data_IF_537869436458
#
_entry.id   IF_537869436458
#
_cell.length_a   1.000
_cell.length_b   1.000
_cell.length_c   1.000
_cell.angle_alpha   90.00
_cell.angle_beta   90.00
_cell.angle_gamma   90.00
#
_symmetry.space_group_name_H-M   'P 1'
#
loop_
_entity.id
_entity.type
_entity.pdbx_description
1 polymer ?
#
# COMPACT_ATOMS: atom_id res chain seq x y z
N UNK A 1 17.04 -24.99 23.43
CA UNK A 1 17.74 -23.92 23.32
C UNK A 1 18.23 -23.13 22.05
N UNK A 2 18.49 -23.92 21.29
CA UNK A 2 18.58 -23.31 19.65
C UNK A 2 17.96 -22.29 19.06
N UNK A 3 16.40 -22.12 19.46
CA UNK A 3 15.22 -21.86 19.15
C UNK A 3 15.39 -20.14 20.25
N UNK A 4 16.18 -20.26 21.53
CA UNK A 4 15.66 -19.20 21.89
C UNK A 4 16.70 -18.58 21.62
N UNK A 5 18.05 -19.27 21.60
CA UNK A 5 18.89 -18.62 21.35
C UNK A 5 18.81 -17.71 19.62
N UNK A 6 18.40 -18.20 18.48
CA UNK A 6 17.68 -17.88 17.49
C UNK A 6 16.96 -16.61 17.36
N UNK A 7 16.05 -16.74 18.30
CA UNK A 7 15.05 -15.68 18.49
C UNK A 7 15.28 -14.27 19.29
N UNK A 8 16.28 -15.06 20.66
CA UNK A 8 17.13 -13.65 21.12
C UNK A 8 17.65 -12.54 20.00
N UNK A 9 18.66 -13.91 19.65
CA UNK A 9 19.79 -12.50 18.51
C UNK A 9 18.61 -12.05 17.14
N UNK A 10 17.25 -12.73 16.84
CA UNK A 10 16.52 -12.23 15.43
C UNK A 10 16.09 -11.23 16.05
N UNK A 11 15.77 -10.72 17.36
CA UNK A 11 14.85 -9.85 18.57
C UNK A 11 15.58 -8.70 18.56
N UNK A 12 17.10 -8.67 18.96
CA UNK A 12 18.38 -7.72 19.16
C UNK A 12 18.60 -7.13 17.79
N UNK A 13 19.13 -7.90 16.49
CA UNK A 13 19.09 -7.63 15.57
C UNK A 13 17.88 -6.72 14.50
N UNK A 14 16.82 -7.10 14.74
CA UNK A 14 15.60 -6.07 14.05
C UNK A 14 15.67 -4.79 14.76
N UNK A 15 16.21 -4.48 15.86
CA UNK A 15 16.13 -3.34 16.92
C UNK A 15 17.23 -2.54 16.96
N UNK A 16 18.53 -2.80 16.28
CA UNK A 16 19.65 -2.48 15.58
C UNK A 16 19.76 -2.05 14.45
N UNK A 17 19.35 -3.11 13.59
CA UNK A 17 19.18 -2.60 11.97
C UNK A 17 18.41 -1.39 11.70
N UNK A 18 18.84 -0.44 11.04
CA UNK A 18 17.81 0.46 10.40
C UNK A 18 16.85 -0.08 9.59
N UNK A 19 15.76 0.67 9.60
CA UNK A 19 14.76 -0.35 8.38
C UNK A 19 15.31 0.01 7.08
N UNK A 20 15.81 1.32 6.86
CA UNK A 20 16.52 1.95 5.36
C UNK A 20 17.23 0.71 5.14
N UNK A 21 18.08 0.53 5.45
CA UNK A 21 19.70 -0.42 5.88
C UNK A 21 18.80 -1.97 4.46
N UNK A 22 17.68 -2.11 5.49
CA UNK A 22 16.98 -3.31 5.05
C UNK A 22 16.58 -3.09 4.14
N UNK A 23 15.24 -2.51 3.68
CA UNK A 23 14.72 -1.61 2.14
C UNK A 23 16.10 -1.28 1.42
N UNK A 24 16.97 -0.74 1.30
CA UNK A 24 18.27 -0.32 0.53
C UNK A 24 18.46 -1.94 -0.07
N UNK A 25 18.97 -2.56 0.95
CA UNK A 25 19.26 -4.14 0.63
C UNK A 25 18.62 -5.15 -0.45
N UNK A 26 17.19 -4.74 -0.45
CA UNK A 26 16.11 -5.50 -0.91
C UNK A 26 15.67 -4.97 -2.22
N UNK A 27 16.23 -3.76 -2.56
CA UNK A 27 16.27 -3.03 -3.46
C UNK A 27 17.26 -3.18 -4.11
N UNK A 28 18.15 -3.47 -3.92
CA UNK A 28 19.69 -3.49 -4.80
C UNK A 28 19.62 -5.24 -5.10
N UNK A 29 18.46 -5.46 -4.98
CA UNK A 29 18.45 -7.58 -5.45
C UNK A 29 17.22 -7.28 -6.33
N UNK A 30 16.05 -5.93 -6.46
CA UNK A 30 15.16 -6.24 -7.19
C UNK A 30 15.79 -6.24 -8.87
N UNK A 31 14.47 -6.55 -9.34
CA UNK A 31 14.51 -6.29 -11.22
C UNK A 31 14.88 -4.81 -11.36
N UNK A 32 15.42 -4.82 -12.81
CA UNK A 32 15.83 -3.31 -12.70
C UNK A 32 14.50 -2.52 -13.32
N UNK A 33 13.60 -2.70 -12.69
CA UNK A 33 12.01 -1.76 -12.66
C UNK A 33 11.95 -0.96 -11.62
N UNK A 34 11.46 0.31 -11.92
CA UNK A 34 10.77 1.20 -11.22
C UNK A 34 9.45 0.24 -9.87
N UNK A 35 9.03 -0.05 -10.75
CA UNK A 35 7.44 -1.34 -9.77
C UNK A 35 8.64 -1.99 -9.19
N UNK A 36 9.33 -3.23 -9.69
CA UNK A 36 10.12 -4.32 -8.77
C UNK A 36 10.65 -3.47 -7.62
N UNK A 37 11.60 -2.45 -7.73
CA UNK A 37 12.07 -1.64 -6.34
C UNK A 37 11.09 -1.27 -5.95
N UNK A 38 9.77 -0.45 -5.82
CA UNK A 38 8.60 -0.50 -5.11
C UNK A 38 7.93 -1.41 -4.44
N UNK A 39 7.69 -2.84 -5.11
CA UNK A 39 7.36 -4.07 -4.65
C UNK A 39 8.71 -4.31 -3.40
N UNK A 40 9.90 -4.05 -3.79
CA UNK A 40 10.73 -5.24 -3.01
C UNK A 40 10.95 -4.08 -1.62
N UNK A 41 10.88 -2.95 -1.62
CA UNK A 41 11.04 -1.67 -0.89
C UNK A 41 9.95 -2.04 0.09
N UNK A 42 8.34 -1.92 -0.25
CA UNK A 42 7.27 -2.09 0.17
C UNK A 42 7.38 -3.43 1.34
N UNK A 43 7.96 -4.64 0.96
CA UNK A 43 7.57 -6.32 1.15
C UNK A 43 8.89 -6.09 2.14
N UNK A 44 9.92 -5.13 2.09
CA UNK A 44 11.12 -5.50 3.21
C UNK A 44 10.35 -4.75 4.62
N UNK A 45 10.38 -3.15 4.15
CA UNK A 45 10.00 -2.52 5.01
C UNK A 45 8.45 -3.72 6.15
N UNK A 46 7.52 -4.39 5.74
CA UNK A 46 6.53 -4.58 5.96
C UNK A 46 7.27 -5.91 6.92
N UNK A 47 7.93 -6.92 6.42
CA UNK A 47 8.59 -7.70 6.58
C UNK A 47 9.52 -7.05 8.07
N UNK A 48 10.10 -6.64 8.40
CA UNK A 48 10.75 -5.79 9.20
C UNK A 48 10.20 -5.24 10.38
N UNK A 49 8.91 -5.08 10.16
CA UNK A 49 8.07 -4.75 11.35
C UNK A 49 7.29 -5.67 11.95
N UNK A 50 6.58 -6.44 10.99
CA UNK A 50 6.44 -7.61 11.54
C UNK A 50 7.33 -8.41 12.26
N UNK A 51 8.86 -8.53 11.91
CA UNK A 51 9.91 -9.06 12.73
C UNK A 51 10.01 -8.36 14.27
N UNK A 52 10.01 -6.81 13.89
CA UNK A 52 9.90 -6.10 15.46
C UNK A 52 8.79 -6.99 16.05
N UNK A 53 7.78 -6.78 15.65
CA UNK A 53 6.50 -6.87 16.54
C UNK A 53 6.74 -8.76 16.76
N UNK A 54 7.04 -9.33 16.05
CA UNK A 54 6.79 -10.82 16.51
C UNK A 54 7.88 -11.69 17.35
N UNK A 55 9.45 -11.46 16.83
CA UNK A 55 10.37 -11.92 17.41
C UNK A 55 10.70 -11.57 18.66
N UNK A 56 10.71 -10.22 19.58
CA UNK A 56 10.86 -10.22 20.81
C UNK A 56 9.65 -11.44 21.58
N UNK A 57 8.22 -11.13 20.93
CA UNK A 57 7.12 -12.20 21.47
C UNK A 57 7.94 -13.39 21.12
N UNK A 58 8.00 -14.11 20.09
CA UNK A 58 9.02 -15.19 20.45
C UNK A 58 10.04 -15.81 20.71
N UNK A 59 10.94 -15.03 21.42
CA UNK A 59 12.17 -14.83 22.25
C UNK A 59 10.90 -14.94 23.43
N UNK A 60 10.55 -14.45 24.08
CA UNK A 60 9.78 -14.75 25.38
C UNK A 60 8.99 -15.90 25.22
N UNK A 61 8.51 -16.58 24.55
CA UNK A 61 7.84 -17.58 24.38
C UNK A 61 8.48 -18.83 24.25
N UNK A 62 9.48 -18.73 23.98
CA UNK A 62 10.41 -19.62 23.92
C UNK A 62 11.13 -19.68 25.14
N UNK A 63 11.70 -19.04 25.63
CA UNK A 63 12.34 -18.58 27.14
C UNK A 63 11.27 -19.45 28.33
N UNK A 64 9.93 -18.92 28.12
CA UNK A 64 8.77 -19.44 28.74
C UNK A 64 9.16 -21.17 28.76
N UNK A 65 9.10 -21.33 28.03
CA UNK A 65 8.85 -22.36 27.24
C UNK A 65 10.24 -23.30 27.32
N UNK A 66 11.27 -22.83 27.63
CA UNK A 66 12.17 -23.74 28.01
C UNK A 66 12.39 -23.70 29.85
N UNK A 67 11.26 -22.50 30.73
CA UNK A 67 11.63 -22.66 31.93
C UNK A 67 10.55 -23.28 32.30
N UNK A 68 9.39 -24.24 31.41
CA UNK A 68 8.42 -24.95 31.51
C UNK A 68 8.78 -26.48 31.18
N UNK A 69 9.87 -26.23 30.54
CA UNK A 69 10.49 -27.69 29.77
C UNK A 69 10.34 -28.68 31.01
N UNK A 70 10.65 -29.11 31.97
CA UNK A 70 10.87 -29.75 33.47
C UNK A 70 9.23 -30.12 33.82
N UNK A 71 8.42 -28.87 33.68
CA UNK A 71 7.32 -29.02 34.21
C UNK A 71 6.51 -29.61 32.98
N UNK A 72 6.45 -29.42 31.94
CA UNK A 72 5.83 -30.26 30.58
C UNK A 72 6.27 -31.49 30.75
N UNK A 73 7.43 -31.72 30.41
CA UNK A 73 8.05 -33.09 30.80
C UNK A 73 7.42 -34.15 31.47
N UNK A 74 7.04 -33.90 33.25
CA UNK A 74 6.29 -34.24 34.02
C UNK A 74 4.82 -34.75 33.78
N UNK A 75 4.24 -33.02 33.16
CA UNK A 75 2.84 -33.43 32.90
C UNK A 75 2.82 -34.50 31.68
N UNK A 76 3.65 -34.62 30.60
CA UNK A 76 3.85 -35.37 29.50
C UNK A 76 3.95 -36.69 30.06
N UNK A 77 4.50 -37.13 30.57
CA UNK A 77 4.98 -38.52 31.75
C UNK A 77 3.99 -39.00 32.53
N UNK A 78 3.47 -37.74 33.16
CA UNK A 78 1.87 -38.13 34.03
C UNK A 78 0.73 -38.21 32.95
N UNK A 79 0.41 -37.38 31.77
CA UNK A 79 -0.50 -37.74 30.73
C UNK A 79 -0.26 -39.56 29.98
N UNK A 80 0.68 -39.69 29.76
CA UNK A 80 1.44 -41.03 29.14
C UNK A 80 0.74 -42.10 29.57
N UNK A 81 1.44 -42.06 30.88
CA UNK A 81 0.83 -42.85 32.02
C UNK A 81 -0.71 -42.90 32.75
N UNK A 82 -1.11 -42.16 32.62
CA UNK A 82 -3.00 -41.93 32.45
C UNK A 82 -2.99 -42.21 31.03
N UNK A 83 -2.61 -42.24 29.98
CA UNK A 83 -3.38 -42.73 29.00
C UNK A 83 -2.99 -43.89 28.69
N UNK A 84 -1.88 -44.55 29.01
CA UNK A 84 -1.94 -46.09 29.44
C UNK A 84 -2.71 -46.74 30.65
N UNK A 85 -3.67 -46.24 31.24
CA UNK A 85 -4.75 -46.80 32.41
C UNK A 85 -5.50 -46.33 32.06
N UNK A 86 -6.03 -45.38 30.98
CA UNK A 86 -7.60 -44.94 30.46
C UNK A 86 -8.21 -45.74 29.62
N UNK A 87 -6.97 -45.97 28.60
CA UNK A 87 -7.50 -46.88 27.59
C UNK A 87 -8.40 -48.48 27.56
N UNK A 88 -8.56 -48.87 29.28
CA UNK A 88 -9.05 -49.39 28.67
C UNK A 88 -10.18 -49.62 29.16
N UNK A 89 -10.89 -48.45 29.00
CA UNK A 89 -12.55 -48.39 29.45
C UNK A 89 -13.27 -47.20 28.46
N UNK A 90 -13.84 -47.51 27.44
CA UNK A 90 -15.24 -47.10 27.05
C UNK A 90 -15.33 -45.12 26.33
N UNK A 91 -14.41 -44.93 26.33
CA UNK A 91 -14.57 -43.16 25.61
C UNK A 91 -13.50 -42.71 24.71
N UNK A 92 -12.74 -43.78 24.53
CA UNK A 92 -11.61 -43.51 23.68
C UNK A 92 -11.76 -42.80 22.01
N UNK A 93 -12.89 -43.02 21.08
CA UNK A 93 -13.47 -42.52 20.14
C UNK A 93 -13.83 -41.00 20.27
N UNK A 94 -14.81 -40.59 20.95
CA UNK A 94 -15.06 -39.24 21.55
C UNK A 94 -13.31 -38.36 21.72
N UNK A 95 -12.49 -38.93 22.63
CA UNK A 95 -11.54 -38.33 23.02
C UNK A 95 -10.57 -38.41 21.86
N UNK A 96 -10.33 -39.25 20.97
CA UNK A 96 -9.56 -39.13 19.30
C UNK A 96 -10.51 -38.11 18.55
N UNK A 97 -11.82 -38.19 18.58
CA UNK A 97 -12.14 -36.74 18.03
C UNK A 97 -12.19 -35.63 18.46
N UNK A 98 -12.44 -35.00 19.55
CA UNK A 98 -12.21 -34.04 20.61
C UNK A 98 -10.55 -33.28 19.58
N UNK A 99 -10.25 -34.33 19.96
CA UNK A 99 -8.32 -33.83 19.64
C UNK A 99 -8.00 -33.87 18.63
N UNK A 100 -8.59 -34.23 17.77
CA UNK A 100 -8.53 -34.40 15.89
C UNK A 100 -8.93 -33.01 15.70
N UNK A 101 -10.07 -32.55 16.01
CA UNK A 101 -11.04 -31.51 15.77
C UNK A 101 -9.96 -29.95 16.47
N UNK A 102 -9.75 -30.22 17.72
CA UNK A 102 -8.40 -29.35 17.86
C UNK A 102 -7.33 -28.93 16.88
N UNK A 103 -6.87 -30.17 16.38
CA UNK A 103 -5.26 -30.40 16.06
C UNK A 103 -6.28 -29.54 13.82
N UNK A 104 -6.96 -30.03 13.87
CA UNK A 104 -7.69 -29.44 12.58
C UNK A 104 -7.88 -28.08 13.21
N UNK A 105 -8.33 -27.78 13.49
CA UNK A 105 -8.87 -26.39 13.85
C UNK A 105 -7.28 -25.15 14.14
N UNK A 106 -6.65 -25.62 14.99
CA UNK A 106 -5.40 -25.09 15.16
C UNK A 106 -4.39 -25.17 13.80
N UNK A 107 -4.72 -25.80 12.61
CA UNK A 107 -3.80 -26.11 11.59
C UNK A 107 -4.70 -24.75 10.48
N UNK A 108 -5.95 -24.81 10.67
CA UNK A 108 -6.89 -23.85 9.89
C UNK A 108 -6.27 -22.42 10.72
N UNK A 109 -5.89 -21.91 11.60
CA UNK A 109 -5.90 -21.06 12.38
C UNK A 109 -4.63 -20.70 11.52
N UNK A 110 -3.62 -21.57 11.66
CA UNK A 110 -2.47 -21.10 11.11
C UNK A 110 -2.62 -20.94 9.62
N UNK A 111 -2.97 -21.73 9.04
CA UNK A 111 -2.86 -21.18 7.84
C UNK A 111 -3.70 -20.14 7.31
N UNK A 112 -4.76 -19.43 7.85
CA UNK A 112 -5.48 -18.48 7.86
C UNK A 112 -4.68 -17.43 8.43
N UNK A 113 -3.47 -17.51 9.46
CA UNK A 113 -3.00 -16.00 9.88
C UNK A 113 -1.66 -16.32 8.85
N UNK A 114 -1.38 -17.03 8.18
CA UNK A 114 -0.16 -17.43 6.83
C UNK A 114 -0.45 -16.41 6.03
N UNK A 115 -1.39 -17.02 5.81
CA UNK A 115 -2.56 -16.04 4.64
C UNK A 115 -2.10 -14.67 4.83
N UNK A 116 -3.33 -14.13 5.74
CA UNK A 116 -3.35 -12.73 6.05
C UNK A 116 -1.99 -12.05 6.45
N UNK A 117 -1.35 -12.59 7.03
CA UNK A 117 0.54 -12.25 6.95
C UNK A 117 1.03 -12.10 5.60
N UNK A 118 0.67 -12.71 4.42
CA UNK A 118 1.30 -12.87 3.06
C UNK A 118 0.62 -11.86 2.38
N UNK A 119 -1.41 -11.72 2.86
CA UNK A 119 -1.72 -10.58 1.88
C UNK A 119 -1.00 -9.33 2.78
N UNK A 120 -1.21 -8.92 4.26
CA UNK A 120 -0.84 -7.87 4.72
C UNK A 120 0.97 -7.26 4.49
N UNK A 121 1.64 -8.08 3.92
CA UNK A 121 2.91 -7.84 3.36
C UNK A 121 2.80 -7.37 2.16
N UNK A 122 1.83 -8.22 1.58
CA UNK A 122 1.52 -8.04 0.07
C UNK A 122 0.92 -6.46 -0.45
N UNK A 123 0.06 -5.66 0.70
CA UNK A 123 -0.78 -4.55 0.52
C UNK A 123 -0.07 -4.06 1.50
N UNK A 124 1.05 -3.92 2.47
CA UNK A 124 2.05 -3.26 3.09
C UNK A 124 2.32 -1.70 2.02
N UNK A 125 2.87 -1.78 0.80
CA UNK A 125 3.19 -1.13 -0.03
C UNK A 125 2.07 -0.28 -0.76
N UNK A 126 0.93 -0.72 -0.65
CA UNK A 126 -0.05 0.48 -0.27
C UNK A 126 -0.70 1.04 0.51
N UNK A 127 -0.76 0.49 1.87
CA UNK A 127 -0.58 0.94 3.39
C UNK A 127 0.40 1.84 3.91
N UNK A 128 1.56 1.93 3.17
CA UNK A 128 2.77 2.34 3.90
C UNK A 128 2.42 3.89 3.25
N UNK A 129 1.95 3.93 2.60
CA UNK A 129 2.24 5.70 2.20
C UNK A 129 1.43 6.66 3.27
N UNK A 130 2.24 7.45 3.73
CA UNK A 130 1.93 8.70 4.89
C UNK A 130 0.54 9.14 4.23
N UNK A 131 -0.60 8.82 5.53
CA UNK A 131 -1.23 10.06 5.48
C UNK A 131 -1.20 11.54 4.45
N UNK A 132 -1.80 11.19 3.16
CA UNK A 132 -1.50 12.48 2.26
C UNK A 132 -0.76 14.20 2.70
N UNK A 133 -1.00 14.28 3.86
CA UNK A 133 -0.45 15.78 4.44
C UNK A 133 1.32 15.61 4.39
N UNK A 134 1.74 14.26 4.25
CA UNK A 134 3.39 13.88 4.08
C UNK A 134 3.57 13.67 2.64
N UNK A 135 4.48 14.38 2.08
CA UNK A 135 5.14 14.12 0.66
C UNK A 135 6.04 12.87 0.59
N UNK A 136 6.04 11.95 -0.03
CA UNK A 136 6.90 10.74 -0.48
C UNK A 136 8.15 11.58 -0.83
N UNK A 137 9.29 11.40 0.05
CA UNK A 137 10.76 11.50 -0.37
C UNK A 137 10.88 12.12 -1.63
N UNK A 138 10.34 10.52 -2.65
CA UNK A 138 11.17 10.56 -4.07
C UNK A 138 9.81 11.34 -4.60
N UNK A 139 9.14 11.81 -4.66
CA UNK A 139 8.33 12.58 -5.72
C UNK A 139 9.03 13.69 -6.42
N UNK A 140 8.72 13.65 -7.49
CA UNK A 140 9.68 14.72 -8.53
C UNK A 140 9.02 15.90 -7.84
N UNK A 141 10.01 17.15 -8.49
CA UNK A 141 9.32 18.49 -7.91
C UNK A 141 8.02 18.70 -8.38
N UNK A 142 7.59 18.66 -9.91
CA UNK A 142 6.67 18.86 -10.63
C UNK A 142 5.34 18.24 -9.60
N UNK A 143 5.70 17.23 -9.62
CA UNK A 143 4.18 16.45 -8.93
C UNK A 143 4.24 17.23 -7.63
N UNK A 144 4.78 17.71 -6.57
CA UNK A 144 4.64 18.45 -5.90
C UNK A 144 4.35 19.75 -5.55
N UNK A 145 4.27 20.60 -7.04
CA UNK A 145 3.92 21.28 -7.07
C UNK A 145 2.51 21.28 -7.79
N UNK A 146 2.00 20.52 -8.62
CA UNK A 146 0.77 20.28 -8.97
C UNK A 146 -0.25 19.73 -7.70
N UNK A 147 0.28 19.37 -7.11
CA UNK A 147 -0.55 18.86 -5.88
C UNK A 147 -0.61 19.95 -4.70
N UNK A 148 0.42 21.03 -4.52
CA UNK A 148 0.30 22.27 -3.66
C UNK A 148 -0.71 23.29 -4.62
N UNK A 149 -0.71 23.09 -5.98
CA UNK A 149 -1.58 24.11 -6.66
C UNK A 149 -2.89 23.24 -6.25
N UNK A 150 -3.51 22.12 -6.75
CA UNK A 150 -4.85 21.89 -6.06
C UNK A 150 -5.19 21.37 -5.25
N UNK A 151 -3.99 21.49 -4.16
CA UNK A 151 -4.87 21.96 -2.68
C UNK A 151 -5.59 23.29 -2.43
N UNK A 152 -4.72 24.34 -3.01
CA UNK A 152 -5.27 25.15 -3.34
C UNK A 152 -6.03 26.06 -3.50
N UNK A 153 -6.28 25.49 -5.17
CA UNK A 153 -7.32 25.83 -6.45
C UNK A 153 -8.54 24.78 -6.22
N UNK A 154 -8.94 23.99 -5.55
CA UNK A 154 -9.95 23.04 -5.04
C UNK A 154 -10.17 23.10 -3.36
N UNK A 155 -11.23 22.88 -3.30
CA UNK A 155 -12.07 22.50 -1.94
C UNK A 155 -11.85 21.16 -1.53
N UNK A 156 -11.55 20.68 -0.45
CA UNK A 156 -11.33 19.23 0.14
C UNK A 156 -12.29 18.34 -0.25
N UNK A 157 -13.76 18.90 -0.24
CA UNK A 157 -14.80 18.31 -0.52
C UNK A 157 -15.31 17.97 -2.30
N UNK A 158 -14.14 18.34 -3.06
CA UNK A 158 -14.23 18.72 -4.59
C UNK A 158 -14.25 17.01 -4.92
N UNK A 159 -15.31 17.29 -6.05
CA UNK A 159 -15.10 15.88 -6.92
C UNK A 159 -14.38 16.08 -8.56
N UNK A 160 -13.25 16.01 -8.24
CA UNK A 160 -11.99 16.18 -9.67
C UNK A 160 -12.18 15.11 -10.70
N UNK A 161 -12.70 14.90 -11.60
CA UNK A 161 -12.67 13.98 -12.71
C UNK A 161 -10.84 13.91 -13.07
N UNK A 162 -10.48 13.69 -12.97
CA UNK A 162 -9.00 13.20 -13.75
C UNK A 162 -8.89 12.71 -14.54
N UNK A 163 -8.41 12.90 -15.87
CA UNK A 163 -8.34 12.19 -17.29
C UNK A 163 -7.15 11.42 -17.44
N UNK A 164 -6.35 11.57 -16.66
CA UNK A 164 -5.11 10.42 -16.65
C UNK A 164 -5.01 9.77 -15.91
N UNK A 165 -4.76 8.68 -16.57
CA UNK A 165 -5.22 7.17 -15.44
C UNK A 165 -3.43 6.91 -15.02
N UNK A 166 -2.43 7.44 -15.31
CA UNK A 166 -1.37 7.46 -14.95
C UNK A 166 -0.94 8.30 -13.92
N UNK A 167 -1.99 9.54 -13.85
CA UNK A 167 -2.03 10.20 -11.98
C UNK A 167 -2.94 10.29 -11.36
N UNK A 168 -3.78 9.46 -11.98
CA UNK A 168 -4.84 9.28 -10.91
C UNK A 168 -4.83 8.44 -9.73
N UNK A 169 -3.68 7.69 -9.59
CA UNK A 169 -3.58 6.71 -8.38
C UNK A 169 -2.33 7.85 -7.54
N UNK A 170 -1.63 8.36 -7.96
CA UNK A 170 -0.75 9.75 -7.60
C UNK A 170 -1.77 10.47 -6.62
N UNK A 171 -2.12 10.72 -7.80
CA UNK A 171 -3.57 12.33 -6.98
C UNK A 171 -4.44 11.61 -5.76
N UNK A 172 -5.23 10.38 -6.33
CA UNK A 172 -6.25 9.60 -5.34
C UNK A 172 -5.59 9.57 -3.67
N UNK A 173 -3.97 9.45 -3.58
CA UNK A 173 -3.54 9.40 -2.52
C UNK A 173 -3.33 10.39 -1.85
N UNK A 174 -2.73 11.80 -2.49
CA UNK A 174 -2.49 13.39 -1.63
C UNK A 174 -3.31 13.91 -1.90
N UNK A 175 -4.63 14.07 -2.37
CA UNK A 175 -5.50 15.09 -2.61
C UNK A 175 -6.51 14.82 -1.57
N UNK A 176 -6.05 13.42 -0.71
CA UNK A 176 -7.77 13.42 0.03
C UNK A 176 -7.76 14.54 0.96
N UNK A 177 -9.26 14.95 1.41
CA UNK A 177 -10.23 14.10 1.30
C UNK A 177 -11.32 14.16 0.03
N UNK A 178 -10.25 14.87 -1.00
CA UNK A 178 -11.32 15.31 -2.13
C UNK A 178 -11.42 13.69 -3.32
N UNK A 179 -12.71 13.72 -3.66
CA UNK A 179 -13.14 12.44 -4.49
C UNK A 179 -12.64 12.72 -5.93
N UNK A 180 -11.25 11.41 -6.06
CA UNK A 180 -11.36 11.57 -7.55
C UNK A 180 -12.21 10.40 -8.61
N UNK A 181 -12.28 10.73 -9.44
CA UNK A 181 -13.04 10.12 -10.80
C UNK A 181 -12.39 10.09 -11.54
N UNK A 182 -12.33 8.70 -12.49
CA UNK A 182 -11.64 8.49 -14.20
C UNK A 182 -12.62 8.32 -15.07
N UNK A 183 -12.79 7.93 -16.46
CA UNK A 183 -13.33 7.39 -17.35
C UNK A 183 -13.76 6.10 -17.00
N UNK A 184 -12.45 5.39 -16.92
CA UNK A 184 -12.27 3.58 -16.75
C UNK A 184 -12.97 3.35 -15.18
N UNK A 185 -12.32 4.14 -14.46
CA UNK A 185 -12.51 4.07 -13.13
C UNK A 185 -13.81 4.58 -12.49
N UNK A 186 -14.60 4.72 -12.02
CA UNK A 186 -15.99 5.25 -10.64
C UNK A 186 -15.15 5.46 -9.79
N UNK A 187 -14.20 4.69 -9.53
CA UNK A 187 -13.76 4.90 -7.92
C UNK A 187 -12.02 4.80 -8.36
N UNK A 188 -11.54 5.86 -7.49
CA UNK A 188 -10.24 6.07 -7.63
C UNK A 188 -9.16 4.85 -6.74
N UNK A 189 -10.08 4.41 -5.98
CA UNK A 189 -9.34 3.53 -4.53
C UNK A 189 -8.74 2.55 -4.83
N UNK A 190 -8.66 1.68 -5.92
CA UNK A 190 -8.06 0.50 -6.33
C UNK A 190 -7.88 -0.10 -8.03
N UNK A 191 -7.54 1.19 -8.61
CA UNK A 191 -6.59 1.08 -9.92
C UNK A 191 -4.87 0.49 -9.46
N UNK A 192 -4.75 0.05 -8.68
CA UNK A 192 -3.14 -0.96 -8.50
C UNK A 192 -3.02 -1.48 -9.59
N UNK A 193 -2.16 -1.48 -10.79
CA UNK A 193 -1.70 -1.87 -11.79
C UNK A 193 -1.28 -3.45 -11.76
N UNK A 194 -1.96 -4.56 -11.90
CA UNK A 194 -1.26 -5.97 -11.89
C UNK A 194 0.11 -6.27 -12.69
N UNK A 195 0.63 -7.25 -11.64
CA UNK A 195 1.96 -7.31 -12.49
C UNK A 195 1.76 -8.41 -14.24
N UNK A 196 2.64 -7.45 -14.87
CA UNK A 196 2.53 -8.77 -16.35
C UNK A 196 1.63 -8.40 -16.97
N UNK A 197 0.56 -7.29 -16.72
CA UNK A 197 -0.05 -6.55 -17.98
C UNK A 197 0.51 -5.19 -18.18
N UNK A 198 0.79 -5.23 -19.34
CA UNK A 198 1.16 -3.43 -20.18
C UNK A 198 -0.17 -2.29 -19.90
N UNK A 199 -0.18 -1.82 -18.90
CA UNK A 199 -1.70 -1.18 -18.89
C UNK A 199 -1.00 -0.10 -20.28
N UNK A 200 -1.73 -0.12 -20.88
CA UNK A 200 -2.48 1.09 -21.89
C UNK A 200 -2.62 2.35 -21.24
N UNK A 201 -1.63 2.88 -20.54
CA UNK A 201 -2.22 3.98 -19.68
C UNK A 201 -3.12 4.96 -20.85
N UNK A 202 -4.31 4.96 -20.38
CA UNK A 202 -5.35 6.12 -20.83
C UNK A 202 -5.31 7.08 -20.73
N UNK A 203 -4.93 8.11 -21.66
CA UNK A 203 -5.37 9.76 -21.45
C UNK A 203 -6.06 10.31 -22.08
N UNK A 204 -7.26 10.88 -21.55
CA UNK A 204 -8.12 11.39 -22.43
C UNK A 204 -8.30 12.89 -22.45
N UNK A 205 -8.90 13.68 -23.41
CA UNK A 205 -9.09 14.83 -23.53
C UNK A 205 -10.55 15.00 -22.99
N UNK A 206 -11.01 16.34 -23.12
CA UNK A 206 -12.45 16.48 -22.22
C UNK A 206 -13.29 16.63 -23.40
N UNK A 207 -12.68 16.71 -24.65
CA UNK A 207 -13.02 16.31 -26.23
C UNK A 207 -13.55 14.58 -26.36
N UNK A 208 -13.16 13.86 -25.69
CA UNK A 208 -13.37 12.54 -25.69
C UNK A 208 -14.50 12.03 -24.81
N UNK A 209 -14.99 13.07 -23.92
CA UNK A 209 -15.93 12.83 -23.23
C UNK A 209 -17.19 13.36 -23.65
N UNK A 210 -18.42 12.29 -23.75
CA UNK A 210 -19.88 12.72 -24.44
C UNK A 210 -20.60 13.86 -22.61
N UNK A 211 -21.21 14.78 -23.39
CA UNK A 211 -21.78 15.57 -22.58
C UNK A 211 -22.98 14.72 -21.60
N UNK A 212 -23.37 13.87 -21.90
CA UNK A 212 -24.41 12.90 -21.41
C UNK A 212 -23.64 12.29 -19.96
N UNK A 213 -21.97 11.66 -20.51
CA UNK A 213 -21.38 10.90 -19.53
C UNK A 213 -21.06 12.17 -18.10
N UNK A 214 -20.60 12.95 -18.86
CA UNK A 214 -20.19 14.13 -17.76
C UNK A 214 -21.55 14.88 -16.57
N UNK A 215 -22.57 14.81 -16.93
CA UNK A 215 -23.76 15.03 -16.62
C UNK A 215 -24.37 13.58 -15.58
N UNK A 216 -24.06 12.49 -15.68
CA UNK A 216 -24.30 11.48 -14.88
C UNK A 216 -23.06 11.54 -14.03
N UNK A 217 -22.09 11.70 -14.25
CA UNK A 217 -20.73 11.75 -13.10
C UNK A 217 -20.77 12.77 -12.43
N UNK A 218 -20.75 14.07 -12.94
CA UNK A 218 -20.89 15.04 -12.71
C UNK A 218 -19.86 15.48 -11.33
N UNK A 219 -18.34 15.79 -11.75
CA UNK A 219 -17.82 16.28 -11.60
C UNK A 219 -17.80 17.75 -11.15
N UNK A 220 -16.98 18.43 -10.54
CA UNK A 220 -16.98 20.17 -9.69
C UNK A 220 -15.69 20.54 -10.28
N UNK A 221 -15.13 19.55 -11.06
CA UNK A 221 -13.98 20.01 -11.69
C UNK A 221 -13.19 18.92 -12.21
N UNK A 222 -12.51 19.39 -13.56
CA UNK A 222 -12.06 18.22 -14.81
C UNK A 222 -10.32 19.18 -14.85
N UNK A 223 -9.69 17.96 -14.46
CA UNK A 223 -7.82 18.21 -14.34
C UNK A 223 -7.53 17.12 -15.67
N UNK A 224 -7.04 18.04 -16.70
CA UNK A 224 -5.91 17.42 -17.46
C UNK A 224 -4.74 17.47 -17.11
N UNK A 225 -4.12 16.66 -16.51
CA UNK A 225 -2.61 16.35 -16.45
C UNK A 225 -1.74 15.38 -17.06
N UNK A 226 -0.85 16.10 -17.47
CA UNK A 226 -0.02 14.77 -18.64
C UNK A 226 1.22 14.73 -18.32
N UNK A 227 1.89 13.73 -18.00
CA UNK A 227 3.34 13.08 -17.93
C UNK A 227 3.95 12.56 -19.37
N UNK A 228 4.42 13.05 -20.48
CA UNK A 228 5.16 12.00 -21.11
C UNK A 228 5.34 13.04 -22.38
N UNK A 229 6.40 12.79 -23.42
CA UNK A 229 6.86 13.33 -24.72
C UNK A 229 5.04 13.56 -25.61
N UNK A 230 4.52 12.84 -25.50
CA UNK A 230 3.27 12.65 -26.55
C UNK A 230 2.48 13.04 -26.30
N UNK A 231 2.10 13.60 -25.05
CA UNK A 231 1.05 14.41 -24.66
C UNK A 231 1.42 15.85 -23.96
N UNK A 232 2.54 16.46 -24.44
CA UNK A 232 3.25 17.69 -24.01
C UNK A 232 2.91 18.58 -25.12
N UNK A 233 1.84 18.89 -25.28
CA UNK A 233 1.60 19.76 -26.53
C UNK A 233 1.82 21.36 -25.86
N UNK A 234 2.72 22.21 -26.39
CA UNK A 234 3.37 23.00 -25.63
C UNK A 234 2.67 24.02 -25.77
N UNK A 235 1.39 24.56 -26.80
CA UNK A 235 0.36 25.09 -27.08
C UNK A 235 -0.20 25.29 -26.17
N UNK A 236 -0.47 24.15 -25.07
CA UNK A 236 -1.55 23.93 -24.69
C UNK A 236 -1.15 24.38 -22.67
N UNK A 237 -0.05 24.09 -22.44
CA UNK A 237 0.84 24.62 -21.35
C UNK A 237 0.50 26.01 -20.94
N UNK A 238 -0.41 26.98 -22.25
CA UNK A 238 -0.31 28.04 -20.98
C UNK A 238 -2.00 28.06 -21.29
N UNK A 239 -2.57 27.33 -21.45
CA UNK A 239 -4.21 27.00 -21.86
C UNK A 239 -4.97 27.65 -20.31
N UNK A 240 -4.64 27.28 -18.68
CA UNK A 240 -4.90 27.34 -17.86
C UNK A 240 -4.15 29.00 -16.81
N UNK A 241 -4.82 29.53 -17.03
CA UNK A 241 -4.20 31.15 -16.68
C UNK A 241 -4.16 30.70 -14.94
N UNK A 242 -4.96 30.05 -14.11
CA UNK A 242 -4.43 30.42 -12.91
C UNK A 242 -3.72 29.11 -12.74
N UNK A 243 -3.46 27.94 -12.98
CA UNK A 243 -1.82 27.84 -12.99
C UNK A 243 -0.73 27.98 -13.48
N UNK A 244 -1.10 28.97 -14.60
CA UNK A 244 0.14 29.89 -15.00
C UNK A 244 0.68 30.49 -14.15
N UNK A 245 -0.16 31.56 -13.45
CA UNK A 245 0.06 32.59 -12.23
C UNK A 245 0.23 32.02 -10.90
N UNK A 246 -0.15 30.92 -10.65
CA UNK A 246 0.41 29.96 -9.77
C UNK A 246 2.12 29.95 -9.65
N UNK A 247 2.37 29.40 -11.05
CA UNK A 247 3.99 28.39 -11.77
C UNK A 247 4.81 30.04 -11.59
N UNK A 248 4.16 31.00 -12.21
CA UNK A 248 5.06 32.52 -12.27
C UNK A 248 5.12 33.13 -10.51
N UNK A 249 4.27 32.96 -9.94
CA UNK A 249 4.65 33.49 -8.98
C UNK A 249 5.38 32.76 -7.90
N UNK A 250 5.47 31.34 -7.49
CA UNK A 250 6.11 30.35 -7.13
C UNK A 250 7.59 30.47 -7.30
N UNK A 251 8.14 29.89 -8.81
CA UNK A 251 8.98 30.05 -9.12
C UNK A 251 9.95 31.74 -10.04
N UNK A 252 9.20 32.33 -9.44
CA UNK A 252 9.56 33.88 -10.03
C UNK A 252 10.28 34.28 -11.45
N UNK A 253 9.47 33.54 -12.15
CA UNK A 253 9.98 33.30 -13.66
C UNK A 253 8.70 33.74 -14.73
N UNK A 254 8.96 34.02 -15.82
CA UNK A 254 7.85 34.39 -17.04
C UNK A 254 8.02 33.18 -18.11
N UNK A 255 8.50 32.03 -17.20
CA UNK A 255 8.71 30.92 -18.71
C UNK A 255 7.37 30.13 -17.86
N UNK A 256 6.99 29.31 -19.22
CA UNK A 256 5.63 28.88 -19.21
C UNK A 256 5.93 27.26 -18.44
N UNK A 257 5.10 26.81 -17.89
CA UNK A 257 5.87 25.24 -16.72
C UNK A 257 6.10 24.37 -17.60
N UNK A 258 7.19 23.41 -17.50
CA UNK A 258 7.66 22.67 -18.22
C UNK A 258 6.74 21.60 -18.61
N UNK A 259 5.41 21.38 -18.40
CA UNK A 259 4.20 20.25 -18.57
C UNK A 259 2.88 20.42 -18.82
N UNK A 260 2.24 20.12 -19.28
CA UNK A 260 0.63 20.50 -19.38
C UNK A 260 -0.34 20.20 -18.14
N UNK A 261 -0.65 21.22 -17.41
CA UNK A 261 -1.81 21.10 -16.34
C UNK A 261 -2.86 21.93 -16.54
N UNK A 262 -4.36 21.24 -16.95
CA UNK A 262 -5.65 22.38 -17.06
C UNK A 262 -5.99 21.80 -16.33
N UNK A 263 -6.65 22.75 -15.13
CA UNK A 263 -7.97 22.43 -14.41
C UNK A 263 -9.02 23.51 -14.57
N UNK A 264 -9.95 22.54 -14.70
CA UNK A 264 -11.56 23.27 -15.18
C UNK A 264 -12.49 22.95 -14.53
N UNK A 265 -13.18 24.19 -14.36
CA UNK A 265 -14.78 24.00 -13.10
C UNK A 265 -15.70 23.66 -14.19
N UNK A 266 -16.58 22.95 -14.21
CA UNK A 266 -17.42 22.41 -14.73
C UNK A 266 -18.45 23.82 -15.45
N UNK A 267 -18.02 24.82 -14.30
CA UNK A 267 -19.37 25.87 -14.47
C UNK A 267 -18.78 26.70 -15.68
N UNK A 268 -17.19 26.41 -15.92
CA UNK A 268 -16.66 26.96 -16.92
C UNK A 268 -16.41 26.24 -18.14
N UNK A 269 -16.73 25.05 -18.29
CA UNK A 269 -15.91 24.54 -18.84
C UNK A 269 -16.68 23.73 -20.10
N UNK A 270 -18.00 23.54 -19.94
CA UNK A 270 -19.41 22.99 -20.67
C UNK A 270 -19.27 24.41 -21.82
N UNK A 271 -19.69 24.21 -23.34
CA UNK A 271 -19.96 25.78 -24.09
C UNK A 271 -21.73 25.44 -24.42
#
# INVERSE_FOLDING_TARGET
MLSLTLFALGAVAVWIVPVEDVCTWAVDRAENSSQAEFIAFGRAEAAWWLARLFLPVFALLAAWATLQLPVLEDAIERVQKQFLRQTRCSNVVRTVLVRGLIVCWLLLALAQTADAVVNFTREWGYFRFNPGSEILPNMSLENREVLAYLKSATPENARILVLSDQKLFFLSYYLQPRRLIHPTHESAEFAIPQAGQPHQYQAYQLSDLSPEWLARVRPDYILEYFEGSEYNLPQRRSEDASWIANWEQKNQTKEPPPYVLVLRRIGEALP
#
